data_IF_181993773436
#
_entry.id   IF_181993773436
#
_cell.length_a   1.000
_cell.length_b   1.000
_cell.length_c   1.000
_cell.angle_alpha   90.00
_cell.angle_beta   90.00
_cell.angle_gamma   90.00
#
_symmetry.space_group_name_H-M   'P 1'
#
loop_
_entity.id
_entity.type
_entity.pdbx_description
1 polymer ?
#
# COMPACT_ATOMS: atom_id res chain seq x y z
N UNK A 1 -13.91 -4.69 -22.14
CA UNK A 1 -13.60 -3.52 -21.86
C UNK A 1 -13.47 -3.70 -20.24
N UNK A 2 -12.63 -3.33 -19.55
CA UNK A 2 -12.05 -3.18 -18.31
C UNK A 2 -11.68 -1.54 -18.92
N UNK A 3 -11.86 -1.15 -16.86
CA UNK A 3 -11.49 0.31 -16.46
C UNK A 3 -10.68 0.46 -15.26
N UNK A 4 -9.42 1.15 -15.13
CA UNK A 4 -9.48 1.11 -14.31
C UNK A 4 -9.69 2.19 -13.27
N UNK A 5 -9.72 1.65 -12.33
CA UNK A 5 -10.81 2.32 -11.33
C UNK A 5 -9.39 3.07 -9.92
N UNK A 6 -9.91 3.93 -9.72
CA UNK A 6 -8.85 4.86 -8.55
C UNK A 6 -8.49 4.21 -7.67
N UNK A 7 -7.63 4.30 -6.97
CA UNK A 7 -7.32 2.95 -5.81
C UNK A 7 -8.08 3.75 -4.29
N UNK A 8 -8.05 5.08 -4.48
CA UNK A 8 -8.54 5.92 -3.44
C UNK A 8 -10.10 5.85 -3.45
N UNK A 9 -10.77 5.85 -4.77
CA UNK A 9 -12.50 6.27 -4.50
C UNK A 9 -13.16 5.24 -5.21
N UNK A 10 -12.38 4.13 -6.20
CA UNK A 10 -13.16 3.46 -7.03
C UNK A 10 -13.82 4.25 -8.32
N UNK A 11 -13.60 5.40 -8.28
CA UNK A 11 -13.77 5.81 -9.61
C UNK A 11 -12.90 5.61 -11.23
N UNK A 12 -14.07 5.95 -12.59
CA UNK A 12 -12.93 5.17 -12.95
C UNK A 12 -12.04 6.11 -13.66
N UNK A 13 -10.75 6.18 -13.63
CA UNK A 13 -9.41 6.71 -13.84
C UNK A 13 -8.55 6.89 -15.13
N UNK A 14 -9.54 5.87 -15.76
CA UNK A 14 -9.01 5.53 -17.55
C UNK A 14 -9.43 4.05 -18.38
N UNK A 15 -9.51 4.15 -19.42
CA UNK A 15 -10.24 2.95 -19.58
C UNK A 15 -8.57 1.76 -19.80
N UNK A 16 -8.81 0.28 -19.96
CA UNK A 16 -7.90 -0.38 -20.07
C UNK A 16 -7.39 -0.72 -21.31
N UNK A 17 -7.73 0.00 -22.36
CA UNK A 17 -7.05 -0.55 -23.82
C UNK A 17 -6.70 0.51 -24.28
N UNK A 18 -6.11 1.70 -23.76
CA UNK A 18 -5.28 2.73 -24.22
C UNK A 18 -3.89 2.21 -23.34
N UNK A 19 -2.95 3.26 -24.25
CA UNK A 19 -1.50 2.90 -23.84
C UNK A 19 -1.43 3.60 -22.85
N UNK A 20 -0.51 3.55 -21.98
CA UNK A 20 -0.09 4.49 -20.48
C UNK A 20 0.11 5.62 -21.03
N UNK A 21 1.15 5.94 -21.71
CA UNK A 21 1.89 7.48 -22.30
C UNK A 21 0.50 8.34 -23.11
N UNK A 22 -0.21 7.51 -23.61
CA UNK A 22 -1.77 8.03 -24.35
C UNK A 22 -2.25 8.91 -23.16
N UNK A 23 -2.95 7.35 -22.14
CA UNK A 23 -3.67 8.02 -21.00
C UNK A 23 -2.73 9.14 -20.23
N UNK A 24 -2.20 8.85 -20.11
CA UNK A 24 -0.83 10.50 -19.45
C UNK A 24 -0.95 11.75 -20.02
N UNK A 25 -1.32 11.59 -20.95
CA UNK A 25 -1.40 12.86 -21.59
C UNK A 25 -2.84 13.60 -21.31
N UNK A 26 -3.75 12.71 -21.10
CA UNK A 26 -5.61 12.94 -20.81
C UNK A 26 -5.50 12.92 -19.96
N UNK A 27 -5.25 12.39 -18.85
CA UNK A 27 -5.24 11.66 -17.43
C UNK A 27 -4.14 12.08 -16.50
N UNK A 28 -3.12 13.50 -16.17
CA UNK A 28 -1.72 13.52 -16.00
C UNK A 28 -2.10 12.46 -14.29
N UNK A 29 -3.21 12.53 -13.78
CA UNK A 29 -2.97 12.05 -12.16
C UNK A 29 -3.37 10.73 -12.28
N UNK A 30 -3.14 9.83 -13.49
CA UNK A 30 -3.61 8.47 -13.34
C UNK A 30 -2.66 7.56 -12.76
N UNK A 31 -2.60 6.44 -11.95
CA UNK A 31 -3.73 5.58 -11.62
C UNK A 31 -4.98 6.92 -10.69
N UNK A 32 -5.05 7.60 -10.38
CA UNK A 32 -6.23 8.34 -9.80
C UNK A 32 -7.39 9.22 -11.05
N UNK A 33 -8.14 9.23 -10.43
CA UNK A 33 -9.10 10.12 -11.09
C UNK A 33 -9.13 11.20 -10.88
N UNK A 34 -8.25 11.93 -10.16
CA UNK A 34 -7.84 13.26 -10.42
C UNK A 34 -6.33 13.82 -8.67
N UNK A 35 -6.46 14.92 -8.62
CA UNK A 35 -4.81 15.42 -8.60
C UNK A 35 -5.40 15.35 -6.55
N UNK A 36 -6.64 15.37 -6.45
CA UNK A 36 -7.13 15.52 -4.86
C UNK A 36 -6.52 13.89 -4.46
N UNK A 37 -7.20 12.72 -5.00
CA UNK A 37 -6.86 11.29 -4.56
C UNK A 37 -5.64 11.25 -5.05
N UNK A 38 -4.84 11.57 -5.71
CA UNK A 38 -3.11 11.57 -5.85
C UNK A 38 -2.56 12.27 -4.58
N UNK A 39 -3.21 13.41 -4.13
CA UNK A 39 -2.81 14.00 -2.43
C UNK A 39 -3.05 13.19 -1.56
N UNK A 40 -4.55 12.96 -1.42
CA UNK A 40 -4.53 11.39 -0.31
C UNK A 40 -3.76 10.42 0.13
N UNK A 41 -3.77 9.54 -1.71
CA UNK A 41 -2.45 8.40 -1.45
C UNK A 41 -1.36 8.89 -0.71
N UNK A 42 -1.04 10.34 -1.26
CA UNK A 42 0.66 10.65 -0.68
C UNK A 42 0.33 11.01 1.12
N UNK A 43 -0.62 11.31 1.40
CA UNK A 43 -0.65 11.51 3.05
C UNK A 43 -0.89 10.05 3.49
N UNK A 44 -1.57 9.06 2.75
CA UNK A 44 -1.51 7.84 3.47
C UNK A 44 -0.12 6.86 3.94
N UNK A 45 0.59 7.18 2.54
CA UNK A 45 2.29 6.86 2.89
C UNK A 45 2.81 7.61 4.02
N UNK A 46 2.74 8.89 4.39
CA UNK A 46 3.50 9.44 5.08
C UNK A 46 2.63 9.61 6.71
N UNK A 47 1.54 8.75 6.67
CA UNK A 47 1.30 8.46 7.31
C UNK A 47 1.52 6.93 7.97
N UNK A 48 1.95 6.06 7.35
CA UNK A 48 2.42 4.79 7.45
C UNK A 48 1.07 4.39 7.42
N UNK A 49 0.10 4.16 6.64
CA UNK A 49 -1.05 3.47 6.94
C UNK A 49 -1.51 2.39 6.05
N UNK A 50 -0.35 2.16 5.04
CA UNK A 50 -0.21 1.14 4.27
C UNK A 50 0.85 -0.11 4.99
N UNK A 51 0.19 -1.31 5.25
CA UNK A 51 0.96 -1.82 6.10
C UNK A 51 0.79 -3.40 4.93
N UNK A 52 2.06 -3.96 5.60
CA UNK A 52 1.75 -5.53 4.82
C UNK A 52 1.78 -6.58 6.39
N UNK A 53 1.20 -7.00 6.16
CA UNK A 53 1.25 -8.26 7.60
C UNK A 53 1.79 -9.10 7.24
N UNK A 54 2.88 -9.13 8.85
CA UNK A 54 3.82 -10.54 8.93
C UNK A 54 3.25 -12.00 8.36
N UNK A 55 4.11 -12.45 8.81
CA UNK A 55 3.86 -13.87 8.68
C UNK A 55 3.47 -14.10 10.67
N UNK A 56 2.31 -14.76 10.40
CA UNK A 56 1.65 -15.11 12.29
C UNK A 56 3.32 -15.84 12.52
N UNK A 57 3.25 -14.92 14.25
CA UNK A 57 4.93 -15.21 14.35
C UNK A 57 4.54 -16.47 15.37
N UNK A 58 4.53 -17.77 14.52
CA UNK A 58 4.99 -19.02 15.56
C UNK A 58 4.69 -19.13 16.93
N UNK A 59 4.21 -19.49 17.61
CA UNK A 59 4.49 -19.22 19.30
C UNK A 59 5.21 -20.22 19.47
N UNK A 60 6.75 -20.53 19.37
CA UNK A 60 7.67 -21.22 19.15
C UNK A 60 8.54 -20.59 20.42
N UNK A 61 8.62 -20.60 21.99
CA UNK A 61 8.75 -20.59 23.08
C UNK A 61 10.25 -20.50 22.72
N UNK A 62 11.31 -19.46 21.94
CA UNK A 62 12.80 -19.32 22.15
C UNK A 62 13.10 -19.22 23.47
N UNK A 63 14.09 -20.15 24.27
CA UNK A 63 14.38 -19.56 25.75
C UNK A 63 15.24 -18.36 25.68
N UNK A 64 15.22 -17.15 25.73
CA UNK A 64 15.81 -16.02 26.02
C UNK A 64 15.48 -15.76 27.57
N UNK A 65 16.32 -16.77 28.30
CA UNK A 65 16.20 -16.87 29.60
C UNK A 65 18.09 -16.04 30.21
N UNK A 66 18.32 -14.89 30.58
CA UNK A 66 19.13 -14.05 31.11
C UNK A 66 19.34 -14.55 32.49
N UNK A 67 20.54 -15.41 32.83
CA UNK A 67 21.23 -15.49 33.85
C UNK A 67 20.50 -15.35 34.96
N UNK A 68 21.02 -16.80 35.79
CA UNK A 68 20.97 -16.57 37.04
C UNK A 68 21.70 -17.54 37.33
N UNK A 69 22.64 -17.01 38.23
CA UNK A 69 23.86 -17.95 39.19
C UNK A 69 23.04 -17.97 40.48
N UNK A 70 23.92 -18.97 41.51
CA UNK A 70 24.07 -19.19 42.44
C UNK A 70 23.35 -20.34 43.04
N UNK A 71 23.55 -21.48 43.38
CA UNK A 71 24.78 -21.79 44.33
C UNK A 71 24.62 -23.07 44.94
N UNK A 72 25.84 -23.71 45.68
CA UNK A 72 25.61 -25.03 46.56
C UNK A 72 25.19 -26.50 45.51
#
# INVERSE_FOLDING_TARGET
MGSWRCPVCGRVAGPDDIPIAELLRKQPHFPFCSNRCRLVDLNAWLDADYRIEGEPKAANGSPDSPDMAMGE
#
